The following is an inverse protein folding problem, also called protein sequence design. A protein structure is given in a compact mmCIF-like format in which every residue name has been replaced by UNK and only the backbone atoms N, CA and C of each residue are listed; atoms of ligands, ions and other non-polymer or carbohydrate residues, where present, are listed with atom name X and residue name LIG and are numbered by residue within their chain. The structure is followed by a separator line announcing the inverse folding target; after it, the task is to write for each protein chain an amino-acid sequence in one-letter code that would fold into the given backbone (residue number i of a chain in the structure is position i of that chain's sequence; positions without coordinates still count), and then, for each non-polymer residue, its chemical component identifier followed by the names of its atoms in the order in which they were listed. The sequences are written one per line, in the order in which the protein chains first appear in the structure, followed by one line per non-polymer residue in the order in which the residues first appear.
data_IF_039869319555
#
_entry.id   IF_039869319555
#
_cell.length_a   1.000
_cell.length_b   1.000
_cell.length_c   1.000
_cell.angle_alpha   90.00
_cell.angle_beta   90.00
_cell.angle_gamma   90.00
#
_symmetry.space_group_name_H-M   'P 1'
#
loop_
_entity.id
_entity.type
_entity.pdbx_description
1 polymer ?
#
# COMPACT_ATOMS: atom_id res chain seq x y z
N UNK A 1 -7.55 17.67 25.21
CA UNK A 1 -7.49 17.11 23.99
C UNK A 1 -6.25 17.56 23.74
N UNK A 2 -5.53 18.20 24.25
CA UNK A 2 -4.04 18.69 24.13
C UNK A 2 -3.03 17.72 24.87
N UNK A 3 -3.60 17.26 25.97
CA UNK A 3 -2.55 16.41 26.95
C UNK A 3 -1.98 15.20 25.89
N UNK A 4 -2.45 14.77 25.19
CA UNK A 4 -2.72 13.18 24.66
C UNK A 4 -1.53 13.72 23.54
N UNK A 5 -1.02 14.86 22.88
CA UNK A 5 -0.27 15.16 21.54
C UNK A 5 0.84 15.12 21.85
N UNK A 6 1.39 15.35 23.32
CA UNK A 6 2.73 15.81 23.92
C UNK A 6 3.51 14.90 24.92
N UNK A 7 2.44 13.77 25.42
CA UNK A 7 2.48 12.64 25.88
C UNK A 7 3.65 11.88 25.31
N UNK A 8 4.80 12.08 25.78
CA UNK A 8 6.20 11.04 24.82
C UNK A 8 5.85 9.81 25.68
N UNK A 9 5.73 9.32 26.77
CA UNK A 9 5.24 7.66 26.58
C UNK A 9 4.15 7.15 26.29
N UNK A 10 3.31 7.86 25.49
CA UNK A 10 1.85 7.27 25.01
C UNK A 10 2.24 7.28 23.68
N UNK A 11 3.03 8.38 23.09
CA UNK A 11 3.62 8.28 22.14
C UNK A 11 4.91 7.03 21.49
N UNK A 12 5.69 6.87 22.58
CA UNK A 12 6.63 5.90 22.38
C UNK A 12 6.30 4.56 22.88
N UNK A 13 5.17 4.13 23.63
CA UNK A 13 4.73 2.97 23.94
C UNK A 13 3.44 2.35 23.31
N UNK A 14 2.58 3.28 22.77
CA UNK A 14 1.28 2.94 21.99
C UNK A 14 1.17 3.62 20.59
N UNK A 15 2.30 4.68 20.56
CA UNK A 15 1.75 5.34 19.58
C UNK A 15 0.35 6.02 19.62
N UNK A 16 0.38 7.01 18.06
CA UNK A 16 -0.95 8.09 17.70
C UNK A 16 -1.04 7.94 16.15
N UNK A 17 -1.68 7.35 15.99
CA UNK A 17 -2.46 6.96 14.97
C UNK A 17 -2.33 8.45 14.06
N UNK A 18 -3.71 9.16 15.02
CA UNK A 18 -4.15 10.49 14.42
C UNK A 18 -3.28 11.37 14.42
N UNK A 19 -1.87 11.16 15.27
CA UNK A 19 -0.85 12.43 14.93
C UNK A 19 -0.15 11.64 13.73
N UNK A 20 0.29 10.32 13.25
CA UNK A 20 1.20 10.38 12.75
C UNK A 20 0.39 10.13 11.14
N UNK A 21 -1.05 10.22 11.07
CA UNK A 21 -1.83 10.48 9.77
C UNK A 21 -1.24 12.15 9.01
N UNK A 22 -1.87 12.97 10.03
CA UNK A 22 -1.64 13.97 10.03
C UNK A 22 0.10 14.40 9.50
N UNK A 23 1.00 14.05 10.16
CA UNK A 23 2.37 14.38 9.43
C UNK A 23 2.54 13.29 8.15
N UNK A 24 1.74 12.49 8.06
CA UNK A 24 1.84 11.92 6.60
C UNK A 24 0.82 12.50 5.64
N UNK A 25 0.39 13.53 5.48
CA UNK A 25 -0.25 14.40 4.90
C UNK A 25 0.59 15.48 4.42
N UNK A 26 1.93 15.76 5.19
CA UNK A 26 3.00 16.81 4.81
C UNK A 26 3.85 16.19 4.33
N UNK A 27 4.32 15.10 4.27
CA UNK A 27 5.23 13.81 3.12
C UNK A 27 4.20 13.23 1.94
N UNK A 28 3.27 13.32 1.85
CA UNK A 28 2.51 12.98 0.50
C UNK A 28 3.12 14.43 -0.43
N UNK A 29 3.39 13.20 -1.69
CA UNK A 29 3.43 14.29 -2.99
C UNK A 29 2.37 13.80 -3.85
N UNK A 30 1.82 14.85 -4.94
CA UNK A 30 1.25 14.65 -5.73
C UNK A 30 1.64 13.60 -6.87
N UNK A 31 2.62 13.44 -7.04
CA UNK A 31 3.91 12.48 -8.13
C UNK A 31 2.88 10.50 -8.01
N UNK A 32 2.70 10.50 -6.38
CA UNK A 32 2.94 9.16 -6.35
C UNK A 32 1.31 8.66 -5.38
N UNK A 33 0.52 10.19 -5.49
CA UNK A 33 -1.33 10.69 -4.44
C UNK A 33 -1.80 10.42 -5.97
N UNK A 34 -2.10 8.94 -6.51
CA UNK A 34 -3.60 8.95 -7.00
C UNK A 34 -5.16 9.19 -6.87
N UNK A 35 -5.68 8.95 -7.80
CA UNK A 35 -7.07 9.21 -7.41
C UNK A 35 -7.80 8.43 -6.48
N UNK A 36 -8.49 8.64 -5.16
CA UNK A 36 -8.90 8.10 -4.35
C UNK A 36 -7.95 7.35 -2.98
N UNK A 37 -6.32 7.98 -2.93
CA UNK A 37 -5.76 7.32 -1.94
C UNK A 37 -4.83 9.01 -1.56
N UNK A 38 -5.61 10.09 -1.23
CA UNK A 38 -5.48 11.01 -0.22
C UNK A 38 -5.29 10.57 0.91
N UNK A 39 -6.24 10.04 1.48
CA UNK A 39 -6.78 8.96 2.75
C UNK A 39 -5.85 7.80 2.89
N UNK A 40 -4.66 7.28 2.13
CA UNK A 40 -4.51 6.25 2.17
C UNK A 40 -2.80 6.43 2.00
N UNK A 41 -2.08 6.86 0.99
CA UNK A 41 -0.70 7.08 0.38
C UNK A 41 0.05 7.95 2.21
N UNK A 42 -0.80 8.87 2.42
CA UNK A 42 -0.57 9.43 3.76
C UNK A 42 -0.12 8.35 5.33
N UNK A 43 -0.82 7.29 5.15
CA UNK A 43 -1.17 5.95 6.24
C UNK A 43 0.15 5.39 5.93
N UNK A 44 0.89 5.53 4.93
CA UNK A 44 2.06 4.62 4.74
C UNK A 44 2.90 5.34 5.91
N UNK A 45 3.31 6.47 6.12
CA UNK A 45 4.23 7.50 7.39
C UNK A 45 3.85 7.25 8.46
N UNK A 46 2.11 6.63 8.65
CA UNK A 46 1.71 6.68 10.15
C UNK A 46 2.18 5.07 10.07
N UNK A 47 2.07 4.54 9.06
CA UNK A 47 2.16 2.84 9.94
C UNK A 47 3.82 2.95 9.68
N UNK A 48 4.96 3.55 8.95
CA UNK A 48 6.33 3.68 9.12
C UNK A 48 6.57 4.23 10.59
N UNK A 49 5.87 5.00 11.39
CA UNK A 49 5.60 5.69 12.29
C UNK A 49 5.65 4.89 13.61
N UNK A 50 4.30 4.17 13.72
CA UNK A 50 3.81 3.32 14.33
C UNK A 50 4.95 2.44 14.54
N UNK A 51 5.48 1.57 13.56
CA UNK A 51 6.59 0.23 13.91
C UNK A 51 8.08 1.46 13.75
N UNK A 52 8.12 2.37 13.74
CA UNK A 52 9.99 2.46 14.23
C UNK A 52 9.79 3.40 15.59
N UNK A 53 9.08 4.24 15.52
CA UNK A 53 9.27 5.33 16.92
C UNK A 53 8.26 4.09 18.13
N UNK A 54 7.14 3.92 17.88
CA UNK A 54 6.17 3.28 18.91
C UNK A 54 6.35 1.55 19.05
N UNK A 55 7.04 0.74 18.16
CA UNK A 55 7.36 -0.66 18.11
C UNK A 55 5.97 -1.11 17.53
N UNK A 56 5.36 -0.72 17.08
CA UNK A 56 4.31 -1.51 16.99
C UNK A 56 4.08 -1.89 15.25
N UNK A 57 3.62 -3.74 15.89
CA UNK A 57 3.51 -4.87 14.56
C UNK A 57 2.49 -3.28 13.75
N UNK A 58 3.04 -3.72 12.16
CA UNK A 58 2.15 -3.04 10.80
C UNK A 58 1.45 -3.93 10.49
N UNK A 59 2.05 -5.34 10.28
CA UNK A 59 0.97 -6.57 9.52
C UNK A 59 -0.43 -6.77 10.61
N UNK A 60 -1.70 -6.82 10.47
CA UNK A 60 -3.14 -7.10 10.90
C UNK A 60 -2.44 -6.63 12.14
N UNK A 61 -2.25 -6.07 12.66
CA UNK A 61 -2.08 -5.07 13.63
C UNK A 61 -3.38 -4.39 14.33
N UNK A 62 -3.53 -3.98 15.43
CA UNK A 62 -5.13 -3.49 16.16
C UNK A 62 -5.97 -3.10 14.91
N UNK A 63 -5.54 -1.61 14.03
CA UNK A 63 -6.15 -1.17 13.28
C UNK A 63 -6.35 -1.72 12.20
N UNK A 64 -5.13 -2.74 11.09
CA UNK A 64 -5.49 -2.91 10.25
C UNK A 64 -6.70 -4.32 10.26
N UNK A 65 -6.66 -5.35 11.69
CA UNK A 65 -7.65 -6.08 11.96
C UNK A 65 -8.72 -6.17 11.93
N UNK A 66 -9.08 -4.54 12.30
CA UNK A 66 -10.33 -4.08 12.62
C UNK A 66 -10.96 -3.90 10.92
N UNK A 67 -10.19 -3.89 9.96
CA UNK A 67 -10.45 -4.03 8.43
C UNK A 67 -10.61 -5.08 7.66
N UNK A 68 -10.16 -6.43 8.16
CA UNK A 68 -10.23 -7.44 7.60
C UNK A 68 -11.54 -8.16 7.13
N UNK A 69 -12.35 -7.85 7.59
CA UNK A 69 -14.09 -8.01 7.15
C UNK A 69 -14.33 -6.97 6.04
N UNK A 70 -13.95 -6.18 6.16
CA UNK A 70 -13.82 -5.26 4.55
C UNK A 70 -13.03 -5.98 3.19
N UNK A 71 -12.45 -6.83 3.75
CA UNK A 71 -11.62 -7.50 2.84
C UNK A 71 -12.39 -8.32 2.37
N UNK A 72 -13.02 -9.17 3.10
CA UNK A 72 -13.76 -10.05 2.68
C UNK A 72 -14.77 -9.96 2.25
N UNK A 73 -15.44 -8.44 2.18
CA UNK A 73 -16.95 -7.96 2.06
C UNK A 73 -16.14 -7.47 0.33
N UNK A 74 -15.54 -6.48 0.29
CA UNK A 74 -14.58 -6.60 -1.36
C UNK A 74 -14.69 -7.82 -2.18
N UNK A 75 -14.10 -8.83 -1.78
CA UNK A 75 -13.73 -10.28 -2.67
C UNK A 75 -14.83 -10.83 -2.68
N UNK A 76 -16.10 -10.27 -1.98
CA UNK A 76 -17.12 -11.12 -1.74
C UNK A 76 -18.17 -10.11 -2.93
N UNK A 77 -18.07 -8.91 -3.26
CA UNK A 77 -18.57 -8.01 -4.14
C UNK A 77 -18.71 -8.13 -5.51
N UNK A 78 -18.76 -6.78 -6.32
CA UNK A 78 -18.28 -6.79 -7.84
C UNK A 78 -16.83 -6.67 -7.73
N UNK A 79 -16.15 -6.74 -7.05
CA UNK A 79 -14.96 -6.29 -6.57
C UNK A 79 -14.02 -5.24 -8.22
N UNK A 80 -14.40 -3.74 -7.53
CA UNK A 80 -13.75 -3.09 -8.87
C UNK A 80 -13.02 -2.04 -8.07
N UNK A 81 -12.08 -0.99 -8.49
CA UNK A 81 -11.12 -0.43 -8.61
C UNK A 81 -11.99 0.85 -7.87
N UNK A 82 -13.18 1.50 -8.12
CA UNK A 82 -13.99 2.21 -7.53
C UNK A 82 -14.52 1.65 -6.38
N UNK A 83 -14.88 0.43 -6.02
CA UNK A 83 -15.13 0.22 -4.74
C UNK A 83 -14.11 -0.04 -3.88
N UNK A 84 -12.78 -0.31 -3.93
CA UNK A 84 -11.41 0.02 -3.45
C UNK A 84 -11.04 1.50 -3.24
N UNK A 85 -11.29 2.42 -4.31
CA UNK A 85 -11.04 3.83 -3.40
C UNK A 85 -11.84 4.23 -2.73
N UNK A 86 -13.32 3.40 -2.63
CA UNK A 86 -14.68 4.35 -1.58
C UNK A 86 -14.00 4.08 -0.17
N UNK A 87 -13.30 2.94 0.07
CA UNK A 87 -12.75 2.84 1.15
C UNK A 87 -10.75 2.87 1.77
N UNK A 88 -10.71 3.86 2.20
CA UNK A 88 -9.06 3.93 2.57
C UNK A 88 -8.56 3.14 3.50
N UNK A 89 -8.95 2.26 4.45
CA UNK A 89 -8.68 1.33 5.30
C UNK A 89 -8.14 -0.05 4.30
N UNK A 90 -9.31 -0.07 3.23
CA UNK A 90 -9.29 -1.35 2.15
C UNK A 90 -8.48 -0.98 1.45
N UNK A 91 -7.90 0.43 0.85
CA UNK A 91 -6.37 0.54 0.02
C UNK A 91 -5.55 0.50 0.83
N UNK A 92 -5.50 1.00 2.09
CA UNK A 92 -4.05 0.72 3.15
C UNK A 92 -3.10 -0.75 2.38
N UNK A 93 -4.35 -1.82 2.75
CA UNK A 93 -3.96 -2.77 2.82
C UNK A 93 -2.73 -3.52 2.08
N UNK A 94 -2.47 -2.72 0.46
CA UNK A 94 -2.04 -2.89 -0.59
C UNK A 94 -0.42 -2.92 0.29
N UNK A 95 -0.66 -1.20 0.41
CA UNK A 95 0.66 -0.65 1.00
C UNK A 95 1.66 -1.40 2.83
N UNK A 96 0.41 -1.65 2.94
CA UNK A 96 1.11 -3.03 4.11
C UNK A 96 1.67 -4.14 4.36
N UNK A 97 0.80 -4.71 3.06
CA UNK A 97 1.46 -5.75 2.95
C UNK A 97 2.95 -5.86 1.71
N UNK A 98 3.40 -4.55 1.23
CA UNK A 98 4.55 -4.80 0.19
C UNK A 98 5.73 -3.94 1.90
N UNK A 99 5.14 -3.72 2.67
CA UNK A 99 5.87 -3.35 4.07
C UNK A 99 6.30 -4.40 4.47
N UNK A 100 5.18 -4.91 4.90
CA UNK A 100 5.47 -6.33 5.44
C UNK A 100 6.12 -7.40 4.89
N UNK A 101 6.32 -7.93 3.59
CA UNK A 101 6.46 -9.07 3.16
C UNK A 101 7.94 -8.61 2.48
N UNK A 102 8.76 -6.83 2.17
CA UNK A 102 9.79 -6.41 1.73
C UNK A 102 10.61 -6.03 2.37
N UNK A 103 9.90 -5.02 3.47
CA UNK A 103 10.20 -4.16 4.30
C UNK A 103 10.17 -2.70 3.67
N UNK A 104 10.87 -2.10 4.84
CA UNK A 104 10.67 -0.28 4.34
C UNK A 104 11.46 0.19 3.42
N UNK A 105 12.75 -0.36 3.20
CA UNK A 105 13.85 -0.04 2.23
C UNK A 105 13.36 -0.22 1.20
N UNK A 106 12.38 -0.77 0.97
CA UNK A 106 11.77 -0.61 -0.96
C UNK A 106 10.61 0.58 -1.17
N UNK A 107 10.27 1.10 0.33
CA UNK A 107 9.25 2.34 0.66
C UNK A 107 10.65 3.50 0.23
N UNK A 108 11.93 3.75 1.13
CA UNK A 108 12.75 4.71 1.44
C UNK A 108 13.57 4.63 -0.48
N UNK A 109 13.81 3.38 -1.01
CA UNK A 109 13.98 3.54 -2.59
C UNK A 109 13.06 4.60 -3.04
N UNK A 110 11.88 3.98 -3.53
CA UNK A 110 10.91 4.41 -4.36
C UNK A 110 10.82 6.13 -3.94
N UNK A 111 10.92 6.46 -2.78
CA UNK A 111 10.46 7.47 -2.22
C UNK A 111 11.68 8.71 -3.16
N UNK A 112 12.98 8.18 -2.82
CA UNK A 112 14.10 8.80 -3.02
C UNK A 112 14.20 8.96 -4.53
N UNK A 113 13.57 8.16 -5.25
CA UNK A 113 13.33 7.62 -6.73
C UNK A 113 12.61 8.96 -7.19
N UNK A 114 11.66 9.12 -6.72
CA UNK A 114 10.53 10.68 -6.99
C UNK A 114 10.62 11.89 -6.78
N UNK A 115 11.70 11.81 -5.87
CA UNK A 115 12.69 13.30 -5.39
C UNK A 115 13.19 13.57 -6.87
N UNK A 116 13.70 12.63 -8.38
CA UNK A 116 14.41 13.25 -9.05
C UNK A 116 13.69 13.86 -9.98
N UNK A 117 14.16 14.83 -11.04
CA UNK A 117 13.49 16.18 -11.70
C UNK A 117 12.53 15.36 -12.49
N UNK A 118 12.63 14.51 -13.18
CA UNK A 118 11.91 13.93 -14.08
C UNK A 118 10.08 13.12 -13.73
N UNK A 119 10.06 13.40 -12.25
CA UNK A 119 8.99 12.46 -11.57
C UNK A 119 8.37 13.75 -11.30
N UNK A 120 9.20 15.04 -11.24
CA UNK A 120 7.80 16.51 -11.02
C UNK A 120 7.06 16.55 -11.79
N UNK A 121 6.80 16.17 -13.07
CA UNK A 121 5.81 16.02 -14.00
C UNK A 121 4.62 15.19 -14.09
N UNK A 122 5.05 14.16 -13.32
CA UNK A 122 3.85 13.36 -13.05
C UNK A 122 2.60 13.93 -12.28
N UNK A 123 1.68 14.14 -13.41
CA UNK A 123 0.23 14.64 -13.02
C UNK A 123 -1.01 13.72 -13.23
N UNK A 124 -1.15 13.30 -14.28
CA UNK A 124 -1.73 12.23 -15.10
C UNK A 124 -2.17 11.03 -14.19
N UNK A 125 -3.55 10.37 -14.35
CA UNK A 125 -3.45 9.64 -13.10
C UNK A 125 -3.47 8.14 -13.53
N UNK A 126 -3.62 8.25 -14.54
CA UNK A 126 -3.07 6.05 -14.65
C UNK A 126 -1.24 6.23 -14.82
N UNK A 127 -0.88 7.94 -14.93
CA UNK A 127 0.68 7.58 -15.08
C UNK A 127 1.47 7.83 -13.85
N UNK A 128 0.61 8.01 -12.64
CA UNK A 128 0.87 7.56 -11.24
C UNK A 128 1.23 6.32 -11.13
N UNK A 129 -0.21 5.67 -11.02
CA UNK A 129 -0.72 4.37 -10.75
C UNK A 129 0.75 3.64 -11.49
N UNK A 130 0.94 3.82 -12.83
CA UNK A 130 2.04 2.61 -13.66
C UNK A 130 3.33 3.53 -13.26
N UNK A 131 3.48 4.45 -13.03
CA UNK A 131 4.70 4.66 -12.36
C UNK A 131 4.83 4.28 -10.72
N UNK A 132 3.69 4.02 -10.38
CA UNK A 132 3.89 3.10 -8.35
C UNK A 132 4.29 2.18 -8.78
N UNK A 133 3.53 1.39 -9.64
CA UNK A 133 3.59 0.14 -9.49
C UNK A 133 5.20 -0.13 -9.94
N UNK A 134 5.55 0.47 -11.15
CA UNK A 134 7.06 -0.13 -11.87
C UNK A 134 7.48 0.00 -10.97
N UNK A 135 7.88 1.23 -10.24
CA UNK A 135 8.92 1.47 -9.42
C UNK A 135 8.89 1.02 -7.78
N UNK A 136 8.01 0.28 -7.70
CA UNK A 136 7.51 -0.68 -6.39
C UNK A 136 7.86 -1.89 -6.55
N UNK A 137 7.99 -2.68 -7.51
CA UNK A 137 8.43 -3.80 -8.57
C UNK A 137 9.52 -3.92 -9.02
N UNK A 138 10.07 -2.47 -9.18
CA UNK A 138 11.65 -2.97 -9.37
C UNK A 138 12.41 -2.62 -7.94
N UNK A 139 12.35 -1.92 -7.09
CA UNK A 139 12.52 -1.80 -5.81
C UNK A 139 12.60 -3.42 -4.86
N UNK A 140 11.31 -3.50 -4.65
CA UNK A 140 11.27 -5.34 -4.07
C UNK A 140 11.84 -6.20 -4.89
N UNK A 141 12.08 -6.36 -6.16
CA UNK A 141 12.50 -7.40 -7.25
C UNK A 141 11.81 -8.09 -7.84
N UNK A 142 10.75 -8.01 -7.28
CA UNK A 142 9.15 -8.89 -8.26
C UNK A 142 8.56 -7.73 -9.06
N UNK A 143 7.54 -9.04 -9.56
CA UNK A 143 6.56 -8.21 -10.31
C UNK A 143 5.28 -8.49 -9.87
N UNK A 144 4.98 -7.14 -9.40
CA UNK A 144 3.51 -7.07 -8.19
C UNK A 144 2.37 -7.29 -9.30
N UNK A 145 2.35 -7.24 -10.39
CA UNK A 145 0.88 -7.71 -11.00
C UNK A 145 -0.12 -8.14 -10.53
N UNK A 146 0.34 -9.39 -10.17
CA UNK A 146 -0.92 -10.27 -9.02
C UNK A 146 -1.51 -9.55 -8.28
N UNK A 147 -0.79 -8.66 -7.19
CA UNK A 147 -0.81 -7.95 -6.04
C UNK A 147 -1.74 -7.18 -6.49
N UNK A 148 -1.68 -6.30 -8.00
CA UNK A 148 -2.22 -5.21 -8.29
C UNK A 148 -3.74 -5.55 -8.74
N UNK A 149 -3.25 -6.82 -9.54
CA UNK A 149 -5.11 -7.39 -10.02
C UNK A 149 -5.62 -7.67 -8.60
N UNK A 150 -5.06 -8.50 -7.96
CA UNK A 150 -5.82 -8.76 -6.58
C UNK A 150 -7.07 -7.75 -6.39
N UNK A 151 -5.99 -6.37 -6.51
CA UNK A 151 -7.13 -4.99 -5.53
C UNK A 151 -7.71 -4.53 -6.62
N UNK A 152 -7.46 -5.02 -7.71
CA UNK A 152 -8.22 -4.46 -8.79
C UNK A 152 -7.75 -3.29 -9.80
N UNK A 153 -6.56 -2.90 -9.17
CA UNK A 153 -5.60 -1.56 -9.54
C UNK A 153 -5.65 -1.59 -10.78
N UNK A 154 -6.10 -0.72 -11.55
CA UNK A 154 -5.45 -1.09 -13.30
C UNK A 154 -4.52 -0.04 -13.51
N UNK A 155 -3.58 -1.28 -13.88
CA UNK A 155 -2.14 -1.12 -14.93
C UNK A 155 -2.03 -1.56 -16.00
N UNK A 156 -1.22 -0.43 -16.79
CA UNK A 156 -1.20 -0.48 -18.44
C UNK A 156 -0.20 -1.88 -18.57
N UNK A 157 -0.65 -2.21 -19.97
CA UNK A 157 0.21 -3.48 -20.32
C UNK A 157 1.60 -2.60 -20.37
N UNK A 158 2.04 -1.80 -20.64
CA UNK A 158 2.97 -0.99 -20.99
C UNK A 158 3.82 -1.01 -19.86
N UNK A 159 3.55 -0.53 -18.47
CA UNK A 159 4.01 -1.35 -17.45
C UNK A 159 3.97 -2.74 -16.88
N UNK A 160 3.21 -3.31 -17.18
CA UNK A 160 3.41 -4.78 -17.20
C UNK A 160 4.59 -5.56 -17.40
N UNK A 161 4.74 -4.89 -19.13
CA UNK A 161 6.04 -5.23 -19.47
C UNK A 161 7.07 -4.63 -19.41
N UNK A 162 7.21 -3.59 -19.00
CA UNK A 162 8.34 -3.14 -17.88
C UNK A 162 8.84 -3.82 -16.54
N UNK A 163 8.33 -4.67 -16.28
CA UNK A 163 8.41 -5.72 -15.22
C UNK A 163 8.36 -6.90 -15.34
N UNK A 164 8.10 -7.22 -16.77
CA UNK A 164 7.74 -8.83 -17.26
C UNK A 164 8.68 -9.57 -16.75
N UNK A 165 10.36 -9.20 -17.02
CA UNK A 165 11.58 -9.95 -16.49
C UNK A 165 11.78 -10.19 -15.13
N UNK A 166 10.79 -9.46 -14.01
CA UNK A 166 10.73 -10.20 -12.80
C UNK A 166 10.21 -11.10 -12.79
N UNK A 167 10.31 -11.92 -11.83
CA UNK A 167 9.34 -13.18 -11.12
C UNK A 167 8.16 -12.58 -10.27
N UNK A 168 6.62 -13.00 -11.12
CA UNK A 168 5.42 -12.98 -10.49
C UNK A 168 5.42 -13.03 -9.11
N UNK A 169 4.90 -12.51 -8.22
CA UNK A 169 4.54 -12.02 -6.57
C UNK A 169 3.26 -11.83 -6.42
N UNK A 170 3.08 -13.42 -5.43
CA UNK A 170 0.80 -12.43 -4.64
C UNK A 170 1.88 -12.88 -3.40
N UNK A 171 1.66 -12.69 -2.25
CA UNK A 171 1.98 -12.65 -1.33
C UNK A 171 0.80 -14.17 -0.66
N UNK A 172 1.81 -15.25 0.36
CA UNK A 172 0.61 -15.75 1.00
C UNK A 172 1.06 -15.01 2.20
N UNK A 173 -0.21 -14.73 2.85
CA UNK A 173 -0.22 -13.75 4.12
C UNK A 173 -2.48 -14.33 4.23
N UNK A 174 -2.18 -13.73 5.52
CA UNK A 174 -3.87 -13.86 6.48
C UNK A 174 -4.88 -13.14 5.16
N UNK A 175 -4.29 -11.92 4.39
CA UNK A 175 -5.42 -11.37 3.44
C UNK A 175 -5.50 -12.30 2.41
N UNK A 176 -4.71 -13.29 1.91
CA UNK A 176 -4.76 -14.01 0.35
C UNK A 176 -5.49 -15.39 1.53
N UNK A 177 -5.42 -15.90 2.45
CA UNK A 177 -5.44 -17.10 3.01
C UNK A 177 -7.12 -16.64 3.31
N UNK A 178 -7.47 -15.51 3.97
CA UNK A 178 -9.19 -15.25 4.06
C UNK A 178 -9.68 -15.71 3.02
N UNK A 179 -9.04 -15.10 1.78
CA UNK A 179 -10.22 -15.00 0.50
C UNK A 179 -9.18 -16.03 -0.75
N UNK A 180 -9.01 -17.10 -0.13
CA UNK A 180 -8.42 -18.24 -1.36
C UNK A 180 -8.76 -18.71 -2.40
N UNK A 181 -10.09 -19.11 -2.62
CA UNK A 181 -10.75 -19.07 -4.16
C UNK A 181 -10.63 -18.27 -5.01
N UNK A 182 -10.29 -16.60 -3.96
CA UNK A 182 -10.08 -15.60 -5.18
C UNK A 182 -8.10 -15.81 -5.42
N UNK A 183 -7.30 -15.64 -4.26
CA UNK A 183 -6.14 -16.04 -4.46
C UNK A 183 -5.68 -16.79 -5.23
N UNK A 184 -6.70 -17.99 -5.51
CA UNK A 184 -6.04 -18.58 -5.79
C UNK A 184 -6.33 -18.37 -8.13
N UNK A 185 -7.58 -18.01 -8.28
CA UNK A 185 -7.77 -17.47 -9.37
C UNK A 185 -6.68 -16.58 -9.87
N UNK A 186 -6.08 -15.92 -9.36
CA UNK A 186 -5.28 -14.63 -9.33
C UNK A 186 -4.07 -15.93 -9.72
N UNK A 187 -3.51 -16.28 -9.06
CA UNK A 187 -2.60 -17.62 -9.18
C UNK A 187 -2.74 -18.36 -10.39
N UNK A 188 -3.50 -18.87 -10.53
CA UNK A 188 -3.93 -19.65 -12.09
C UNK A 188 -3.81 -18.55 -12.92
N UNK A 189 -4.35 -17.21 -13.32
CA UNK A 189 -4.04 -16.38 -14.57
C UNK A 189 -2.70 -16.22 -14.39
N UNK A 190 -1.61 -15.67 -13.36
CA UNK A 190 -0.05 -15.23 -13.38
C UNK A 190 0.69 -16.67 -13.59
N UNK A 191 0.20 -17.94 -13.15
CA UNK A 191 1.14 -18.92 -13.66
C UNK A 191 1.75 -19.35 -12.05
N UNK A 192 1.75 -18.56 -10.84
CA UNK A 192 2.37 -18.97 -10.22
C UNK A 192 1.92 -19.74 -8.47
#
# INVERSE_FOLDING_TARGET
MLAYLLNKRVLLDKGSWGIYHEMGHNMQRPAWTFQGTVEVTCNVFTLYAMETISKQPIWIHEWLKRHLQNVKKYVNSAKSFEIWQSDPGLGLFIYAQIAHHFGWDVYKKVFREYEQPDCQDIRDNQQKIDTWFVKMSTACGYNLAPLFDFWKIPITDESINTCQHLQAYLPADEVTDITREYTNSIRDKYHI
#
